data_IF_901769891717
#
_entry.id   IF_901769891717
#
_cell.length_a   1.000
_cell.length_b   1.000
_cell.length_c   1.000
_cell.angle_alpha   90.00
_cell.angle_beta   90.00
_cell.angle_gamma   90.00
#
_symmetry.space_group_name_H-M   'P 1'
#
loop_
_entity.id
_entity.type
_entity.pdbx_description
1 polymer ?
#
# COMPACT_ATOMS: atom_id res chain seq x y z
N UNK A 1 29.61 77.22 12.31
CA UNK A 1 29.93 76.10 12.69
C UNK A 1 29.03 75.32 11.97
N UNK A 2 29.66 74.68 10.67
CA UNK A 2 29.51 74.00 9.68
C UNK A 2 29.48 72.77 9.89
N UNK A 3 28.50 71.74 9.68
CA UNK A 3 29.21 70.00 9.68
C UNK A 3 29.40 69.55 8.23
N UNK A 4 30.86 68.61 8.47
CA UNK A 4 31.31 68.14 7.66
C UNK A 4 30.62 66.47 6.95
N UNK A 5 30.31 66.58 5.98
CA UNK A 5 30.53 65.35 5.24
C UNK A 5 30.20 64.20 5.28
N UNK A 6 29.95 63.49 5.19
CA UNK A 6 29.09 61.56 4.78
C UNK A 6 30.56 61.32 4.26
N UNK A 7 31.22 60.59 4.21
CA UNK A 7 32.05 59.56 3.38
C UNK A 7 31.44 58.43 3.17
N UNK A 8 30.93 57.89 1.87
CA UNK A 8 30.68 56.75 0.93
C UNK A 8 32.33 55.84 1.43
N UNK A 9 31.69 54.40 1.79
CA UNK A 9 33.03 53.28 1.56
C UNK A 9 32.66 52.84 0.57
N UNK A 10 33.47 52.07 -0.13
CA UNK A 10 33.20 51.06 -1.38
C UNK A 10 33.39 49.50 -1.21
N UNK A 11 32.28 49.44 -2.34
CA UNK A 11 32.40 47.65 -2.38
C UNK A 11 33.35 46.94 -2.84
N UNK A 12 33.34 45.37 -1.86
CA UNK A 12 34.16 45.02 -1.75
C UNK A 12 33.92 43.70 -2.83
N UNK A 13 34.36 43.51 -4.31
CA UNK A 13 34.35 42.61 -5.22
C UNK A 13 34.92 41.10 -4.57
N UNK A 14 33.31 40.08 -4.52
CA UNK A 14 34.16 38.87 -4.37
C UNK A 14 33.78 38.26 -5.28
N UNK A 15 35.08 37.30 -5.82
CA UNK A 15 35.13 36.05 -6.94
C UNK A 15 34.27 34.95 -6.82
N UNK A 16 33.10 34.89 -8.19
CA UNK A 16 32.64 33.95 -8.35
C UNK A 16 33.38 32.63 -9.00
N UNK A 17 32.95 31.59 -7.89
CA UNK A 17 33.81 30.56 -8.00
C UNK A 17 33.33 29.41 -8.51
N UNK A 18 33.04 29.02 -9.64
CA UNK A 18 32.18 28.13 -10.67
C UNK A 18 31.78 26.85 -9.81
N UNK A 19 30.62 26.23 -9.47
CA UNK A 19 30.77 24.86 -9.13
C UNK A 19 30.62 23.71 -10.01
N UNK A 20 31.33 22.74 -9.74
CA UNK A 20 31.19 21.49 -10.02
C UNK A 20 29.90 20.53 -10.49
N UNK A 21 29.55 20.54 -11.75
CA UNK A 21 28.63 20.09 -12.39
C UNK A 21 28.02 18.67 -11.57
N UNK A 22 27.07 18.01 -10.54
CA UNK A 22 26.84 16.78 -10.27
C UNK A 22 27.07 15.45 -10.82
N UNK A 23 27.65 14.67 -10.70
CA UNK A 23 27.98 13.16 -11.47
C UNK A 23 26.37 12.32 -11.51
N UNK A 24 25.82 11.85 -12.56
CA UNK A 24 24.82 11.14 -12.03
C UNK A 24 24.45 9.41 -11.91
N UNK A 25 25.30 8.93 -11.07
CA UNK A 25 25.53 8.01 -10.88
C UNK A 25 25.76 7.23 -9.54
N UNK A 26 25.62 7.94 -8.50
CA UNK A 26 25.33 7.07 -7.06
C UNK A 26 24.36 7.17 -6.60
N UNK A 27 23.73 5.73 -5.96
CA UNK A 27 22.89 5.59 -5.22
C UNK A 27 23.10 5.99 -4.18
N UNK A 28 21.91 6.89 -3.13
CA UNK A 28 22.38 7.44 -1.83
C UNK A 28 23.07 6.28 -0.91
N UNK A 29 24.26 6.17 -0.58
CA UNK A 29 24.51 5.72 0.68
C UNK A 29 23.79 5.93 1.59
N UNK A 30 23.21 4.86 2.41
CA UNK A 30 21.94 5.03 3.24
C UNK A 30 22.99 5.28 4.60
N UNK A 31 23.14 6.56 4.95
CA UNK A 31 23.91 6.95 6.86
C UNK A 31 23.22 5.50 7.56
N UNK A 32 24.09 4.48 8.27
CA UNK A 32 22.92 3.81 8.76
C UNK A 32 23.38 4.66 10.24
N UNK A 33 22.91 4.82 11.21
CA UNK A 33 23.23 4.42 12.55
C UNK A 33 23.94 3.51 13.25
N UNK A 34 24.81 3.69 14.22
CA UNK A 34 25.23 2.50 14.55
C UNK A 34 24.08 1.82 15.27
N UNK A 35 24.35 0.35 15.43
CA UNK A 35 23.64 -0.31 16.13
C UNK A 35 23.03 0.03 17.45
N UNK A 36 24.04 0.47 18.62
CA UNK A 36 23.55 1.26 19.37
C UNK A 36 22.40 2.38 19.40
N UNK A 37 23.10 3.09 18.90
CA UNK A 37 21.97 4.53 18.80
C UNK A 37 20.46 3.96 17.91
N UNK A 38 20.27 3.28 17.06
CA UNK A 38 19.55 2.53 16.38
C UNK A 38 18.57 1.71 17.21
N UNK A 39 19.00 1.14 17.71
CA UNK A 39 18.34 0.76 19.30
C UNK A 39 17.61 1.80 20.11
N UNK A 40 18.47 3.16 20.19
CA UNK A 40 17.60 3.98 21.05
C UNK A 40 16.92 4.99 20.37
N UNK A 41 16.89 5.25 19.22
CA UNK A 41 15.72 5.69 18.56
C UNK A 41 14.39 4.66 18.40
N UNK A 42 14.84 3.59 18.27
CA UNK A 42 14.18 2.90 18.07
C UNK A 42 12.91 2.69 19.52
N UNK A 43 13.64 3.14 20.33
CA UNK A 43 13.23 2.20 21.95
C UNK A 43 12.33 3.62 22.26
N UNK A 44 12.94 5.06 21.56
CA UNK A 44 11.99 6.61 21.97
C UNK A 44 11.51 6.33 20.62
N UNK A 45 10.81 6.06 19.95
CA UNK A 45 9.64 5.96 19.09
C UNK A 45 8.67 5.04 19.55
N UNK A 46 9.13 4.07 20.35
CA UNK A 46 8.05 2.93 20.68
C UNK A 46 7.57 3.65 22.20
N UNK A 47 8.54 4.58 23.06
CA UNK A 47 8.02 5.06 23.83
C UNK A 47 6.34 6.13 23.30
N UNK A 48 7.04 7.22 22.44
CA UNK A 48 6.07 8.28 21.83
C UNK A 48 5.25 7.39 21.11
N UNK A 49 5.07 6.23 20.53
CA UNK A 49 3.89 5.38 20.18
C UNK A 49 3.23 5.06 21.42
N UNK A 50 3.73 4.53 22.56
CA UNK A 50 3.03 3.87 23.41
C UNK A 50 2.26 5.27 24.14
N UNK A 51 2.91 6.60 24.07
CA UNK A 51 2.02 7.54 24.57
C UNK A 51 0.51 7.69 23.52
N UNK A 52 1.19 8.13 22.52
CA UNK A 52 0.02 8.28 20.93
C UNK A 52 -0.92 6.83 21.11
N UNK A 53 -0.87 5.56 21.87
CA UNK A 53 -1.97 4.81 21.94
C UNK A 53 -2.31 4.99 23.35
N UNK A 54 -2.15 5.60 24.14
CA UNK A 54 -2.71 5.93 25.10
C UNK A 54 -4.03 7.12 24.88
N UNK A 55 -3.17 8.17 24.24
CA UNK A 55 -3.91 9.40 23.71
C UNK A 55 -5.26 8.37 22.39
N UNK A 56 -4.92 7.57 22.25
CA UNK A 56 -6.04 7.03 21.29
C UNK A 56 -7.22 6.28 22.12
N UNK A 57 -6.69 5.66 23.19
CA UNK A 57 -7.97 5.19 23.84
C UNK A 57 -9.24 6.05 24.92
N UNK A 58 -8.11 7.48 24.32
CA UNK A 58 -9.21 8.38 25.19
C UNK A 58 -9.64 9.11 24.49
N UNK A 59 -9.99 8.25 22.99
CA UNK A 59 -10.46 9.66 21.81
C UNK A 59 -9.95 10.58 21.41
N UNK A 60 -8.85 10.80 22.11
CA UNK A 60 -8.03 12.49 21.46
C UNK A 60 -7.43 12.14 20.45
N UNK A 61 -7.86 11.35 19.36
CA UNK A 61 -6.74 11.57 18.32
C UNK A 61 -5.79 12.37 17.96
N UNK A 62 -6.54 14.03 17.77
CA UNK A 62 -5.58 15.11 17.34
C UNK A 62 -4.63 14.73 17.86
N UNK A 63 -4.08 14.74 19.36
CA UNK A 63 -3.15 14.89 20.09
C UNK A 63 -2.00 13.46 19.50
N UNK A 64 -3.05 12.53 19.84
CA UNK A 64 -2.59 10.89 19.35
C UNK A 64 -1.36 11.23 18.01
N UNK A 65 -2.57 12.18 17.03
CA UNK A 65 -1.91 11.87 15.75
C UNK A 65 -0.48 12.75 15.69
N UNK A 66 -0.48 13.97 16.25
CA UNK A 66 0.76 14.60 16.66
C UNK A 66 2.03 13.82 17.17
N UNK A 67 1.40 12.81 18.29
CA UNK A 67 2.28 11.85 18.99
C UNK A 67 3.52 10.73 17.92
N UNK A 68 2.31 10.28 17.38
CA UNK A 68 2.65 9.54 16.25
C UNK A 68 3.41 9.91 15.21
N UNK A 69 3.19 11.67 14.79
CA UNK A 69 3.90 12.02 14.11
C UNK A 69 5.61 12.14 14.61
N UNK A 70 5.42 12.47 15.92
CA UNK A 70 6.94 12.64 16.47
C UNK A 70 7.65 11.47 16.45
N UNK A 71 6.82 10.14 16.51
CA UNK A 71 7.45 9.11 16.66
C UNK A 71 7.65 8.64 15.52
N UNK A 72 7.19 8.77 14.31
CA UNK A 72 7.82 8.93 12.86
C UNK A 72 8.94 9.73 12.45
N UNK A 73 9.56 10.73 13.23
CA UNK A 73 10.41 11.33 13.12
C UNK A 73 11.64 11.10 13.74
N UNK A 74 10.88 10.62 15.35
CA UNK A 74 12.35 9.91 15.20
C UNK A 74 12.62 8.52 15.37
N UNK A 75 11.66 7.91 14.43
CA UNK A 75 11.98 6.43 13.32
C UNK A 75 13.03 6.25 12.55
N UNK A 76 14.68 5.81 12.23
CA UNK A 76 15.24 6.05 11.26
C UNK A 76 14.76 5.61 9.90
N UNK A 77 14.60 5.85 8.65
CA UNK A 77 13.62 5.71 7.41
C UNK A 77 13.78 4.46 6.99
N UNK A 78 15.18 3.95 7.17
CA UNK A 78 15.54 2.70 6.61
C UNK A 78 14.54 1.47 7.71
N UNK A 79 14.10 1.68 8.72
CA UNK A 79 13.24 0.66 9.30
C UNK A 79 11.48 0.75 8.71
N UNK A 80 12.11 0.10 7.69
CA UNK A 80 10.32 0.23 7.07
C UNK A 80 8.94 -0.65 7.64
N UNK A 81 9.27 -1.51 8.57
CA UNK A 81 8.60 -2.15 9.55
C UNK A 81 7.63 -1.61 10.67
N UNK A 82 8.50 -1.00 11.17
CA UNK A 82 8.65 -0.12 12.26
C UNK A 82 7.58 1.41 11.90
N UNK A 83 8.05 1.46 10.97
CA UNK A 83 7.36 2.95 10.81
C UNK A 83 5.86 2.52 9.88
N UNK A 84 5.70 1.56 9.46
CA UNK A 84 4.71 0.79 8.93
C UNK A 84 3.01 0.64 9.87
N UNK A 85 4.03 0.23 11.06
CA UNK A 85 3.03 0.23 12.39
C UNK A 85 2.78 1.06 12.80
N UNK A 86 3.47 2.24 12.69
CA UNK A 86 3.15 3.71 13.01
C UNK A 86 1.93 4.48 11.91
N UNK A 87 2.53 4.40 10.47
CA UNK A 87 1.58 4.85 9.64
C UNK A 87 0.12 3.98 9.66
N UNK A 88 0.26 2.80 9.86
CA UNK A 88 -0.95 2.07 10.10
C UNK A 88 -1.52 2.40 11.20
N UNK A 89 -1.34 2.81 12.12
CA UNK A 89 -1.98 3.36 13.66
C UNK A 89 -2.41 4.63 13.42
N UNK A 90 -1.36 6.00 12.77
CA UNK A 90 -2.49 6.92 11.98
C UNK A 90 -3.62 6.91 11.19
N UNK A 91 -3.58 6.03 9.99
CA UNK A 91 -4.62 5.62 9.21
C UNK A 91 -5.67 4.88 9.91
N UNK A 92 -5.68 4.61 11.58
CA UNK A 92 -6.68 4.45 12.56
C UNK A 92 -7.41 5.86 13.15
N UNK A 93 -6.86 6.67 13.18
CA UNK A 93 -7.05 8.43 13.79
C UNK A 93 -7.51 8.81 13.18
N UNK A 94 -7.22 8.81 11.45
CA UNK A 94 -7.64 9.59 10.64
C UNK A 94 -9.18 9.10 10.34
N UNK A 95 -9.22 7.37 10.46
CA UNK A 95 -10.56 6.82 9.94
C UNK A 95 -11.83 7.64 11.35
N UNK A 96 -11.34 7.70 12.22
CA UNK A 96 -12.31 8.20 13.74
C UNK A 96 -12.38 9.38 13.44
N UNK A 97 -11.77 10.07 12.68
CA UNK A 97 -11.75 12.13 12.84
C UNK A 97 -12.62 11.99 11.04
N UNK A 98 -12.80 10.86 10.34
CA UNK A 98 -13.44 10.74 9.26
C UNK A 98 -12.32 11.75 7.92
N UNK A 99 -11.35 11.96 8.38
CA UNK A 99 -10.40 12.43 7.66
C UNK A 99 -9.68 10.96 5.99
N UNK A 100 -11.22 10.69 5.50
CA UNK A 100 -10.71 9.39 4.45
C UNK A 100 -9.47 10.40 3.61
N UNK A 101 -9.18 10.94 3.18
CA UNK A 101 -7.91 11.26 2.17
C UNK A 101 -6.57 11.02 3.12
N UNK A 102 -6.67 11.71 4.35
CA UNK A 102 -5.26 11.07 4.96
C UNK A 102 -4.79 10.11 5.43
N UNK A 103 -5.82 9.47 5.70
CA UNK A 103 -6.20 7.74 6.39
C UNK A 103 -5.91 7.04 5.07
N UNK A 104 -6.15 7.07 3.70
CA UNK A 104 -5.91 6.68 2.50
C UNK A 104 -4.53 6.79 2.33
N UNK A 105 -4.01 8.04 2.56
CA UNK A 105 -2.20 8.17 2.11
C UNK A 105 -1.55 7.47 3.33
N UNK A 106 -1.94 7.19 5.12
CA UNK A 106 -0.66 6.94 5.67
C UNK A 106 -1.19 5.73 5.91
N UNK A 107 -2.48 4.98 5.29
CA UNK A 107 -2.56 3.79 5.03
C UNK A 107 -1.58 3.15 3.47
N UNK A 108 -1.78 3.76 2.52
CA UNK A 108 -0.91 3.47 1.49
C UNK A 108 0.72 3.53 2.18
N UNK A 109 1.43 4.62 2.67
CA UNK A 109 2.58 4.78 3.05
C UNK A 109 3.14 3.31 3.53
N UNK A 110 2.06 2.73 4.89
CA UNK A 110 2.43 1.78 5.12
C UNK A 110 2.39 0.33 4.57
N UNK A 111 1.64 0.20 3.56
CA UNK A 111 1.79 -0.89 2.15
C UNK A 111 2.86 -0.61 1.64
N UNK A 112 3.32 0.23 1.17
CA UNK A 112 4.67 0.48 0.65
C UNK A 112 5.67 0.37 1.27
N UNK A 113 6.11 0.90 2.50
CA UNK A 113 6.42 0.61 3.10
C UNK A 113 6.90 -1.28 3.65
N UNK A 114 5.84 -2.06 3.80
CA UNK A 114 6.02 -3.10 3.78
C UNK A 114 6.59 -3.93 2.25
N UNK A 115 6.03 -3.84 1.34
CA UNK A 115 5.98 -4.17 0.37
C UNK A 115 7.56 -4.09 -0.36
N UNK A 116 8.10 -2.90 0.05
CA UNK A 116 9.48 -2.44 -0.13
C UNK A 116 10.41 -3.64 0.78
N UNK A 117 9.60 -3.53 2.12
CA UNK A 117 10.80 -4.68 2.99
C UNK A 117 10.54 -6.03 2.54
N UNK A 118 9.52 -6.40 1.89
CA UNK A 118 9.51 -7.70 0.85
C UNK A 118 10.32 -7.96 -0.19
N UNK A 119 10.19 -7.14 -0.69
CA UNK A 119 11.34 -6.94 -2.20
C UNK A 119 13.01 -6.88 -1.71
N UNK A 120 13.30 -6.53 -0.45
CA UNK A 120 14.32 -6.55 -0.40
C UNK A 120 14.72 -7.94 0.47
N UNK A 121 13.96 -8.43 1.29
CA UNK A 121 14.05 -10.08 1.70
C UNK A 121 14.02 -10.65 0.35
N UNK A 122 13.87 -11.00 -0.55
CA UNK A 122 13.40 -11.69 -1.66
C UNK A 122 14.77 -11.49 -2.31
N UNK A 123 15.52 -10.00 -2.61
CA UNK A 123 16.78 -9.80 -3.17
C UNK A 123 17.63 -10.58 -2.30
N UNK A 124 17.76 -10.14 -1.37
CA UNK A 124 18.82 -11.33 -0.47
C UNK A 124 18.84 -12.81 -0.25
N UNK A 125 17.87 -13.24 -0.47
CA UNK A 125 17.18 -15.22 -1.08
C UNK A 125 18.25 -15.06 -1.95
N UNK A 126 17.88 -14.36 -2.78
CA UNK A 126 18.13 -14.59 -4.39
C UNK A 126 19.49 -14.33 -4.25
N UNK A 127 20.31 -13.30 -3.77
CA UNK A 127 21.70 -13.12 -3.95
C UNK A 127 22.40 -14.35 -3.38
N UNK A 128 21.81 -15.39 -2.09
CA UNK A 128 22.50 -16.29 -1.37
C UNK A 128 22.44 -17.34 -2.21
N UNK A 129 21.31 -17.72 -2.85
CA UNK A 129 21.06 -18.77 -3.35
C UNK A 129 22.28 -19.08 -4.66
N UNK A 130 22.43 -17.67 -5.44
CA UNK A 130 23.35 -17.58 -6.14
C UNK A 130 25.23 -17.95 -5.84
N UNK A 131 24.93 -17.68 -4.35
CA UNK A 131 26.63 -17.73 -3.84
C UNK A 131 26.41 -18.84 -3.82
N UNK A 132 25.45 -19.78 -3.16
CA UNK A 132 25.79 -21.23 -2.95
C UNK A 132 25.43 -21.92 -4.27
N UNK A 133 24.55 -21.86 -5.32
CA UNK A 133 24.68 -22.50 -6.43
C UNK A 133 26.30 -22.29 -7.09
N UNK A 134 27.17 -20.69 -6.84
CA UNK A 134 28.68 -20.79 -7.24
C UNK A 134 29.46 -21.59 -6.66
N UNK A 135 29.10 -21.79 -5.10
CA UNK A 135 29.88 -22.86 -4.01
C UNK A 135 30.15 -24.44 -4.73
N UNK A 136 28.68 -24.92 -5.01
CA UNK A 136 28.11 -26.38 -5.51
C UNK A 136 29.14 -26.77 -7.00
N UNK A 137 29.11 -25.76 -7.71
CA UNK A 137 29.68 -25.85 -8.53
C UNK A 137 31.06 -26.09 -8.64
N UNK A 138 32.05 -25.30 -7.82
CA UNK A 138 33.36 -25.40 -7.82
C UNK A 138 33.71 -26.78 -6.89
N UNK A 139 32.86 -27.46 -6.41
CA UNK A 139 33.18 -28.76 -5.70
C UNK A 139 33.24 -29.58 -6.71
N UNK A 140 32.35 -29.98 -7.71
CA UNK A 140 32.76 -31.09 -8.80
C UNK A 140 33.60 -30.91 -9.99
N UNK A 141 34.44 -29.80 -9.92
CA UNK A 141 35.69 -29.58 -10.67
C UNK A 141 36.66 -30.23 -10.16
N UNK A 142 36.21 -31.16 -9.03
CA UNK A 142 37.91 -31.36 -8.04
C UNK A 142 37.77 -32.50 -8.12
N UNK A 143 36.80 -33.84 -8.82
CA UNK A 143 36.33 -35.10 -8.88
C UNK A 143 35.72 -35.14 -9.99
N UNK A 144 36.44 -35.42 -10.80
CA UNK A 144 37.18 -35.99 -12.31
C UNK A 144 38.27 -36.83 -12.40
N UNK A 145 39.00 -37.55 -11.82
CA UNK A 145 39.94 -37.80 -12.58
C UNK A 145 40.10 -39.43 -11.69
N UNK A 146 39.41 -40.48 -11.62
CA UNK A 146 39.43 -41.96 -11.28
C UNK A 146 38.59 -42.47 -11.58
N UNK A 147 38.85 -43.02 -12.52
CA UNK A 147 38.55 -44.44 -13.11
C UNK A 147 37.93 -45.62 -12.60
N UNK A 148 37.17 -45.98 -13.44
CA UNK A 148 36.35 -47.16 -14.02
C UNK A 148 36.79 -48.71 -12.99
N UNK A 149 35.75 -49.51 -11.86
CA UNK A 149 35.43 -50.38 -12.93
C UNK A 149 34.84 -51.44 -12.21
N UNK A 150 33.65 -51.48 -13.04
CA UNK A 150 32.67 -53.22 -12.64
C UNK A 150 31.98 -53.51 -11.59
N UNK A 151 30.90 -54.00 -11.61
CA UNK A 151 30.13 -55.07 -11.21
C UNK A 151 28.64 -54.75 -11.12
N UNK A 152 27.93 -55.16 -11.83
CA UNK A 152 26.25 -56.65 -11.93
C UNK A 152 25.70 -56.37 -10.16
N UNK A 153 24.39 -56.32 -10.20
CA UNK A 153 22.99 -57.21 -10.21
C UNK A 153 22.16 -56.18 -9.76
N UNK A 154 20.77 -56.61 -9.94
CA UNK A 154 19.86 -56.38 -9.68
C UNK A 154 19.25 -56.10 -8.14
N UNK A 155 17.99 -55.31 -8.34
CA UNK A 155 16.65 -56.13 -7.68
C UNK A 155 15.68 -55.14 -7.50
N UNK A 156 14.58 -55.17 -7.93
CA UNK A 156 13.05 -54.52 -7.67
C UNK A 156 12.95 -54.10 -6.21
N UNK A 157 12.16 -52.74 -6.60
CA UNK A 157 10.41 -52.67 -5.75
C UNK A 157 10.39 -51.21 -5.66
N UNK A 158 9.24 -50.86 -6.25
CA UNK A 158 8.23 -49.69 -5.20
C UNK A 158 6.82 -50.48 -4.42
N UNK A 159 6.28 -50.40 -3.36
CA UNK A 159 5.18 -48.83 -4.36
C UNK A 159 5.33 -47.64 -2.57
N UNK A 160 4.69 -47.00 -2.82
CA UNK A 160 2.77 -46.39 -2.39
C UNK A 160 2.20 -46.30 -1.43
N UNK A 161 1.89 -45.49 -0.91
CA UNK A 161 0.09 -44.85 -0.86
C UNK A 161 0.05 -43.66 -0.44
N UNK A 162 -0.56 -42.96 -0.69
CA UNK A 162 -2.18 -42.40 -0.07
C UNK A 162 -2.02 -41.49 1.40
N UNK A 163 -2.96 -40.38 1.79
CA UNK A 163 -3.78 -39.64 0.70
C UNK A 163 -4.65 -39.80 2.44
N UNK A 164 -5.49 -38.02 1.95
CA UNK A 164 -7.18 -37.62 2.17
C UNK A 164 -7.32 -37.46 4.10
N UNK A 165 -8.46 -37.10 4.72
CA UNK A 165 -9.11 -35.54 4.17
C UNK A 165 -10.15 -35.35 5.35
N UNK A 166 -10.93 -34.56 5.63
CA UNK A 166 -12.38 -34.60 6.51
C UNK A 166 -11.83 -33.85 7.66
N UNK A 167 -12.55 -32.36 7.71
CA UNK A 167 -13.92 -32.05 7.64
C UNK A 167 -15.00 -32.65 8.93
N UNK A 168 -15.74 -31.74 9.96
CA UNK A 168 -16.88 -30.84 9.73
C UNK A 168 -17.16 -30.82 10.76
N UNK A 169 -17.78 -29.02 11.18
CA UNK A 169 -18.90 -28.11 11.83
C UNK A 169 -19.18 -28.25 12.95
N UNK A 170 -19.39 -27.48 13.41
CA UNK A 170 -20.43 -26.70 15.02
C UNK A 170 -20.88 -25.41 15.71
N UNK A 171 -21.23 -24.93 15.05
CA UNK A 171 -22.11 -23.38 15.09
C UNK A 171 -22.31 -23.14 16.38
N UNK A 172 -22.67 -22.18 17.19
CA UNK A 172 -24.10 -21.32 17.68
C UNK A 172 -23.75 -20.32 18.44
N UNK A 173 -23.82 -18.79 18.06
CA UNK A 173 -24.75 -17.48 18.52
C UNK A 173 -24.33 -17.38 20.44
N UNK A 174 -23.97 -16.13 20.35
CA UNK A 174 -24.54 -14.19 20.12
C UNK A 174 -23.92 -13.65 21.05
N UNK A 175 -24.48 -12.23 20.67
CA UNK A 175 -23.84 -10.94 21.36
C UNK A 175 -23.62 -10.61 22.50
N UNK A 176 -23.15 -9.48 23.16
CA UNK A 176 -23.27 -8.49 23.85
C UNK A 176 -22.36 -7.77 24.61
N UNK A 177 -22.25 -6.47 24.82
CA UNK A 177 -21.90 -5.45 25.25
C UNK A 177 -20.69 -5.47 26.53
N UNK A 178 -20.09 -4.32 25.91
CA UNK A 178 -18.84 -3.03 27.24
C UNK A 178 -18.92 -3.58 28.52
N UNK A 179 -17.37 -4.08 28.53
CA UNK A 179 -16.60 -4.27 29.74
C UNK A 179 -15.00 -4.66 29.87
N UNK A 180 -14.48 -4.08 29.71
CA UNK A 180 -12.89 -3.89 30.50
C UNK A 180 -12.25 -2.75 30.29
N UNK A 181 -11.92 -2.30 31.65
CA UNK A 181 -10.34 -1.30 31.60
C UNK A 181 -9.35 -2.02 31.17
N UNK A 182 -7.92 -1.03 30.97
CA UNK A 182 -7.06 -1.20 30.05
C UNK A 182 -6.20 -2.23 30.31
N UNK A 183 -5.42 -2.67 29.58
CA UNK A 183 -4.78 -3.75 29.30
C UNK A 183 -3.40 -3.39 30.05
N UNK A 184 -2.74 -4.08 30.75
CA UNK A 184 -1.78 -4.46 31.11
C UNK A 184 -0.28 -4.87 29.90
N UNK A 185 0.36 -4.22 29.99
CA UNK A 185 1.30 -4.60 28.97
C UNK A 185 2.02 -5.95 29.37
N UNK A 186 2.90 -6.73 28.23
CA UNK A 186 2.65 -8.51 28.43
C UNK A 186 3.64 -8.81 29.04
N UNK A 187 3.15 -9.42 30.51
CA UNK A 187 4.20 -10.28 31.37
C UNK A 187 3.81 -11.58 30.85
N UNK A 188 5.20 -12.55 30.97
CA UNK A 188 5.06 -13.68 30.29
C UNK A 188 4.65 -14.74 31.24
N UNK A 189 4.03 -15.31 30.07
CA UNK A 189 4.13 -17.04 30.66
C UNK A 189 2.45 -17.88 30.62
N UNK A 190 1.80 -18.33 29.92
CA UNK A 190 1.16 -19.63 30.14
C UNK A 190 0.73 -20.45 29.08
N UNK A 191 1.28 -21.92 28.75
CA UNK A 191 0.95 -22.89 28.27
C UNK A 191 -0.39 -23.41 27.53
N UNK A 192 -0.19 -23.91 26.15
CA UNK A 192 -1.15 -24.68 25.81
C UNK A 192 -0.43 -25.10 24.36
N UNK A 193 0.01 -26.83 25.15
CA UNK A 193 0.69 -27.71 24.36
C UNK A 193 0.36 -27.56 22.91
N UNK A 194 1.51 -27.42 22.22
CA UNK A 194 1.29 -27.81 20.50
C UNK A 194 2.53 -27.61 19.87
N UNK A 195 3.26 -28.43 19.50
CA UNK A 195 4.44 -28.09 18.71
C UNK A 195 4.51 -27.13 17.48
N UNK A 196 5.23 -25.60 17.65
CA UNK A 196 5.72 -25.34 16.56
C UNK A 196 6.50 -24.30 17.56
N UNK A 197 7.74 -25.10 16.71
CA UNK A 197 9.31 -24.26 17.29
C UNK A 197 9.52 -23.24 15.91
N UNK A 198 8.32 -22.09 15.87
CA UNK A 198 8.39 -20.82 14.97
C UNK A 198 9.16 -20.10 14.39
N UNK A 199 10.38 -19.87 13.97
CA UNK A 199 11.67 -19.47 13.96
C UNK A 199 11.38 -17.36 14.03
N UNK A 200 12.23 -17.50 14.41
CA UNK A 200 12.21 -15.74 14.53
C UNK A 200 11.86 -15.12 13.37
N UNK A 201 12.10 -15.64 11.77
CA UNK A 201 11.80 -15.60 11.08
C UNK A 201 10.20 -15.31 10.55
N UNK A 202 9.91 -16.41 10.72
CA UNK A 202 8.54 -16.30 10.57
C UNK A 202 7.31 -15.90 11.59
N UNK A 203 7.87 -15.86 12.88
CA UNK A 203 7.19 -14.33 13.57
C UNK A 203 7.15 -13.13 12.97
N UNK A 204 8.37 -12.38 12.67
CA UNK A 204 8.24 -11.33 12.01
C UNK A 204 7.81 -11.19 10.89
N UNK A 205 7.42 -12.14 10.11
CA UNK A 205 6.70 -12.85 8.68
C UNK A 205 4.91 -12.43 9.26
N UNK A 206 4.69 -13.17 9.98
CA UNK A 206 3.58 -12.61 10.76
C UNK A 206 3.05 -11.61 10.98
N UNK A 207 4.26 -11.22 11.77
CA UNK A 207 4.19 -9.59 12.24
C UNK A 207 3.61 -8.63 11.54
N UNK A 208 4.60 -8.76 10.37
CA UNK A 208 4.54 -7.96 8.65
C UNK A 208 3.01 -8.10 8.51
N UNK A 209 2.60 -9.55 8.18
CA UNK A 209 1.43 -10.06 7.32
C UNK A 209 0.46 -9.27 8.14
N UNK A 210 0.11 -8.84 9.47
CA UNK A 210 -0.46 -8.65 10.48
C UNK A 210 -1.08 -7.08 10.54
N UNK A 211 0.08 -6.29 10.38
CA UNK A 211 0.08 -5.10 10.09
C UNK A 211 -0.45 -4.87 8.59
N UNK A 212 -0.05 -5.34 7.80
CA UNK A 212 -0.20 -5.66 6.22
C UNK A 212 -2.10 -5.44 6.49
N UNK A 213 -2.47 -6.75 7.11
CA UNK A 213 -4.11 -7.19 6.82
C UNK A 213 -4.53 -5.70 7.86
N UNK A 214 -4.04 -5.20 8.61
CA UNK A 214 -4.38 -4.00 9.00
C UNK A 214 -4.57 -2.58 8.45
N UNK A 215 -3.44 -2.25 7.83
CA UNK A 215 -3.15 -1.44 6.24
C UNK A 215 -4.35 -1.38 5.08
N UNK A 216 -4.63 -2.60 4.60
CA UNK A 216 -5.17 -2.57 3.59
C UNK A 216 -7.33 -2.63 4.05
N UNK A 217 -6.86 -2.85 5.63
CA UNK A 217 -8.71 -2.43 6.11
C UNK A 217 -9.12 -1.39 6.59
N UNK A 218 -8.48 -0.46 6.69
CA UNK A 218 -7.88 0.74 7.03
C UNK A 218 -7.90 1.76 5.44
N UNK A 219 -7.73 1.27 4.97
CA UNK A 219 -7.43 1.81 3.16
C UNK A 219 -8.85 1.42 2.24
N UNK A 220 -8.97 0.35 2.87
CA UNK A 220 -10.32 0.08 2.15
C UNK A 220 -11.41 0.56 2.82
N UNK A 221 -11.48 0.55 3.90
CA UNK A 221 -12.66 1.47 4.64
C UNK A 221 -12.90 3.20 4.70
N UNK A 222 -11.14 3.48 4.71
CA UNK A 222 -11.41 4.99 4.16
C UNK A 222 -12.00 5.24 2.30
N UNK A 223 -11.49 4.57 1.45
CA UNK A 223 -12.11 4.48 0.17
C UNK A 223 -13.26 4.47 -0.14
N UNK A 224 -13.82 3.42 0.78
CA UNK A 224 -15.15 3.08 0.64
C UNK A 224 -16.09 4.04 0.85
N UNK A 225 -15.74 5.15 2.64
CA UNK A 225 -16.29 6.17 2.73
C UNK A 225 -16.10 7.51 1.77
N UNK A 226 -14.83 7.13 1.85
CA UNK A 226 -14.53 8.54 0.71
C UNK A 226 -15.41 9.22 -0.45
N UNK A 227 -15.79 7.80 -1.61
CA UNK A 227 -16.08 7.75 -2.55
C UNK A 227 -15.89 8.13 -4.03
N UNK A 228 -16.79 7.91 -4.94
CA UNK A 228 -16.75 8.33 -5.97
C UNK A 228 -15.63 6.99 -6.99
N UNK A 229 -15.86 6.88 -8.17
CA UNK A 229 -15.57 5.78 -8.85
C UNK A 229 -14.32 5.06 -8.78
N UNK A 230 -12.87 6.04 -8.48
CA UNK A 230 -11.52 5.80 -7.99
C UNK A 230 -11.51 5.17 -6.87
N UNK A 231 -11.66 5.33 -5.98
CA UNK A 231 -11.93 4.61 -4.57
C UNK A 231 -12.82 3.84 -4.01
N UNK A 232 -13.59 3.97 -4.95
CA UNK A 232 -14.81 2.73 -4.35
C UNK A 232 -13.91 1.66 -5.86
N UNK A 233 -13.31 1.59 -6.81
CA UNK A 233 -12.57 0.44 -7.19
C UNK A 233 -11.54 -0.10 -6.64
N UNK A 234 -10.55 1.12 -5.83
CA UNK A 234 -9.52 0.55 -5.08
C UNK A 234 -10.45 0.32 -3.76
N UNK A 235 -11.36 0.59 -3.04
CA UNK A 235 -11.96 -0.17 -1.74
C UNK A 235 -11.96 -1.70 -2.20
N UNK A 236 -12.54 -2.12 -3.51
CA UNK A 236 -13.18 -3.38 -3.84
C UNK A 236 -12.12 -4.20 -3.94
N UNK A 237 -10.92 -3.53 -4.75
CA UNK A 237 -9.44 -4.13 -4.57
C UNK A 237 -8.33 -4.61 -3.32
N UNK A 238 -8.61 -3.58 -2.84
CA UNK A 238 -7.91 -3.95 -0.92
C UNK A 238 -9.05 -5.20 -0.73
N UNK A 239 -10.51 -5.16 -0.42
CA UNK A 239 -11.09 -6.33 -0.07
C UNK A 239 -11.00 -7.75 -0.78
N UNK A 240 -10.91 -7.75 -2.05
CA UNK A 240 -10.35 -8.78 -2.71
C UNK A 240 -9.14 -9.45 -2.41
N UNK A 241 -8.35 -8.46 -2.16
CA UNK A 241 -6.88 -9.01 -1.76
C UNK A 241 -6.75 -9.21 -0.09
N UNK A 242 -7.67 -9.07 0.69
CA UNK A 242 -8.19 -9.39 2.50
C UNK A 242 -8.86 -10.68 2.18
N UNK A 243 -9.85 -10.74 1.25
CA UNK A 243 -10.50 -12.06 0.97
C UNK A 243 -9.45 -13.49 0.59
N UNK A 244 -8.02 -12.96 0.05
CA UNK A 244 -7.35 -14.46 -0.04
C UNK A 244 -6.06 -14.85 0.93
N UNK A 245 -5.87 -13.53 2.00
CA UNK A 245 -5.44 -13.39 2.88
C UNK A 245 -5.88 -14.64 4.04
N UNK A 246 -4.85 -15.84 4.65
CA UNK A 246 -5.05 -16.59 5.57
C UNK A 246 -5.08 -16.59 6.80
N UNK A 247 -4.86 -15.64 7.46
CA UNK A 247 -4.53 -14.81 8.80
C UNK A 247 -5.88 -13.85 9.31
N UNK A 248 -6.70 -13.83 8.79
CA UNK A 248 -7.83 -12.77 8.32
C UNK A 248 -8.81 -13.18 9.82
N UNK A 249 -8.86 -11.95 10.47
CA UNK A 249 -9.81 -12.59 11.73
C UNK A 249 -11.66 -12.99 11.25
N UNK A 250 -11.87 -13.90 12.14
CA UNK A 250 -13.80 -14.06 11.67
C UNK A 250 -14.42 -12.78 11.72
N UNK A 251 -14.05 -12.00 12.77
CA UNK A 251 -14.64 -10.59 12.54
C UNK A 251 -14.53 -9.66 10.92
N UNK A 252 -13.47 -9.95 10.58
CA UNK A 252 -12.56 -9.02 9.93
C UNK A 252 -13.46 -10.03 8.34
N UNK A 253 -13.24 -10.96 8.21
CA UNK A 253 -14.03 -11.86 7.39
C UNK A 253 -15.68 -11.49 7.17
N UNK A 254 -16.22 -11.43 8.12
CA UNK A 254 -17.66 -11.13 8.08
C UNK A 254 -17.59 -9.49 7.69
N UNK A 255 -16.40 -8.82 7.54
CA UNK A 255 -16.83 -6.92 7.01
C UNK A 255 -16.31 -7.22 5.53
N UNK A 256 -15.07 -8.00 5.35
CA UNK A 256 -14.83 -8.37 3.72
C UNK A 256 -16.07 -9.05 3.32
N UNK A 257 -16.28 -9.79 3.38
CA UNK A 257 -17.70 -10.54 2.71
C UNK A 257 -18.63 -9.15 2.24
N UNK A 258 -19.28 -8.94 3.63
CA UNK A 258 -20.25 -7.36 3.59
C UNK A 258 -19.80 -6.57 2.71
N UNK A 259 -18.42 -6.07 2.41
CA UNK A 259 -18.28 -5.00 1.87
C UNK A 259 -18.11 -5.59 0.14
N UNK A 260 -17.73 -6.20 -0.05
CA UNK A 260 -17.32 -7.27 -1.56
C UNK A 260 -18.86 -7.37 -1.79
N UNK A 261 -20.10 -7.50 -1.21
CA UNK A 261 -21.03 -7.54 -2.06
C UNK A 261 -21.83 -5.97 -2.32
N UNK A 262 -21.31 -5.53 -1.15
CA UNK A 262 -21.97 -3.61 -1.30
C UNK A 262 -21.12 -3.13 -2.16
N UNK A 263 -19.92 -3.35 -2.54
CA UNK A 263 -18.73 -2.06 -3.19
C UNK A 263 -19.47 -2.15 -4.63
N UNK A 264 -19.61 -3.18 -5.23
CA UNK A 264 -20.12 -3.55 -6.99
C UNK A 264 -20.64 -2.61 -7.31
N UNK A 265 -22.12 -2.96 -6.89
CA UNK A 265 -23.44 -1.57 -7.26
C UNK A 265 -22.69 -0.08 -6.91
N UNK A 266 -22.52 -0.01 -5.90
CA UNK A 266 -22.13 1.93 -5.50
C UNK A 266 -21.01 1.76 -6.75
N UNK A 267 -19.48 1.11 -6.89
CA UNK A 267 -18.52 1.02 -8.35
C UNK A 267 -19.34 1.69 -9.13
N UNK A 268 -20.24 0.81 -9.96
CA UNK A 268 -21.16 0.67 -11.17
C UNK A 268 -21.75 2.11 -11.17
N UNK A 269 -22.93 2.50 -10.16
CA UNK A 269 -23.26 3.64 -10.46
C UNK A 269 -22.44 4.75 -9.82
N UNK A 270 -21.52 4.93 -9.78
CA UNK A 270 -20.21 6.01 -9.32
C UNK A 270 -20.06 6.25 -10.36
N UNK A 271 -19.21 5.28 -11.08
CA UNK A 271 -18.84 5.27 -12.84
C UNK A 271 -19.39 5.79 -13.82
N UNK A 272 -20.65 4.96 -13.92
CA UNK A 272 -22.00 5.48 -14.85
C UNK A 272 -21.96 7.51 -14.55
N UNK A 273 -22.37 7.94 -13.13
CA UNK A 273 -22.47 9.34 -13.18
C UNK A 273 -21.39 9.88 -13.49
N UNK A 274 -20.04 9.77 -13.05
CA UNK A 274 -18.96 10.53 -13.22
C UNK A 274 -18.85 10.40 -14.80
N UNK A 275 -18.57 9.01 -15.20
CA UNK A 275 -19.16 9.00 -16.93
C UNK A 275 -19.78 9.88 -17.33
N UNK A 276 -21.26 10.05 -17.00
CA UNK A 276 -21.76 11.36 -17.57
C UNK A 276 -21.75 12.78 -17.38
N UNK A 277 -20.94 12.94 -16.07
CA UNK A 277 -20.79 14.24 -16.02
C UNK A 277 -19.82 14.70 -17.00
N UNK A 278 -18.63 13.32 -17.20
CA UNK A 278 -16.94 14.16 -17.95
C UNK A 278 -17.83 13.99 -19.65
N UNK A 279 -18.74 12.98 -20.33
CA UNK A 279 -19.37 13.59 -21.08
C UNK A 279 -20.25 14.50 -21.49
N UNK A 280 -20.52 15.29 -20.37
CA UNK A 280 -21.39 16.45 -20.60
C UNK A 280 -20.25 17.73 -20.38
N UNK A 281 -19.01 17.73 -20.20
CA UNK A 281 -18.31 18.47 -20.03
C UNK A 281 -17.56 18.54 -21.44
N UNK A 282 -17.07 17.23 -21.73
CA UNK A 282 -16.57 16.88 -23.23
C UNK A 282 -17.98 17.39 -23.73
N UNK A 283 -18.97 17.33 -24.37
CA UNK A 283 -20.10 17.67 -24.98
C UNK A 283 -20.20 19.22 -24.73
N UNK A 284 -20.23 20.03 -23.90
CA UNK A 284 -19.97 21.44 -23.40
C UNK A 284 -18.98 21.81 -24.23
N UNK A 285 -17.70 21.41 -24.16
CA UNK A 285 -16.00 21.93 -24.53
C UNK A 285 -16.36 21.86 -26.33
N UNK A 286 -16.54 20.62 -26.79
CA UNK A 286 -16.78 20.42 -27.94
C UNK A 286 -17.97 21.46 -28.92
N UNK A 287 -19.34 21.42 -27.78
CA UNK A 287 -20.39 22.99 -28.85
C UNK A 287 -19.64 24.21 -28.42
N UNK A 288 -18.41 24.44 -27.66
CA UNK A 288 -18.32 26.05 -27.57
C UNK A 288 -17.17 26.00 -28.89
N UNK A 289 -16.55 24.72 -29.30
CA UNK A 289 -15.61 24.88 -30.67
C UNK A 289 -16.57 24.88 -31.57
N UNK A 290 -17.85 24.21 -31.48
CA UNK A 290 -18.42 23.86 -33.35
C UNK A 290 -19.45 25.25 -33.35
N UNK A 291 -20.13 26.36 -32.22
CA UNK A 291 -20.48 26.98 -31.76
C UNK A 291 -20.46 28.36 -32.83
N UNK A 292 -19.46 28.86 -32.77
CA UNK A 292 -18.68 29.97 -33.90
C UNK A 292 -19.19 29.11 -35.62
N UNK A 293 -19.24 27.77 -35.76
CA UNK A 293 -19.49 27.83 -36.81
C UNK A 293 -21.19 27.15 -37.04
N UNK A 294 -22.12 26.95 -36.15
CA UNK A 294 -23.51 27.10 -36.00
C UNK A 294 -23.46 25.82 -35.77
N UNK A 295 -22.81 24.90 -35.68
CA UNK A 295 -22.54 23.12 -35.63
C UNK A 295 -22.81 23.04 -33.49
N UNK A 296 -23.37 22.01 -33.54
CA UNK A 296 -22.94 21.21 -32.39
C UNK A 296 -22.37 19.49 -31.97
N UNK A 297 -22.21 19.45 -30.89
CA UNK A 297 -21.86 17.65 -30.82
C UNK A 297 -23.48 17.01 -31.01
N UNK A 298 -24.96 17.56 -30.88
CA UNK A 298 -25.89 16.95 -31.29
C UNK A 298 -26.67 16.85 -32.57
N UNK A 299 -25.71 17.43 -33.34
CA UNK A 299 -25.55 17.44 -34.82
C UNK A 299 -24.94 16.15 -35.33
N UNK A 300 -24.14 15.33 -34.49
CA UNK A 300 -23.39 14.57 -34.89
C UNK A 300 -23.61 12.94 -34.48
N UNK A 301 -24.96 12.10 -34.82
CA UNK A 301 -25.53 11.01 -34.23
C UNK A 301 -24.42 10.32 -35.13
N UNK A 302 -24.03 9.28 -33.77
CA UNK A 302 -23.46 8.19 -34.56
C UNK A 302 -24.62 6.75 -34.75
N UNK A 303 -24.73 6.27 -35.65
CA UNK A 303 -25.45 4.84 -35.88
C UNK A 303 -24.53 3.88 -35.61
N UNK A 304 -24.74 3.01 -35.04
CA UNK A 304 -24.10 1.76 -35.24
C UNK A 304 -24.89 0.85 -35.74
N UNK A 305 -24.48 0.21 -37.12
CA UNK A 305 -25.04 -0.67 -38.27
C UNK A 305 -24.69 -2.22 -37.55
N UNK A 306 -25.97 -3.06 -37.13
CA UNK A 306 -25.95 -4.26 -36.27
C UNK A 306 -24.94 -5.33 -36.82
N UNK A 307 -25.33 -5.07 -38.30
CA UNK A 307 -24.67 -6.45 -39.37
C UNK A 307 -23.58 -6.33 -39.16
N UNK A 308 -22.74 -4.81 -40.31
CA UNK A 308 -21.25 -4.65 -40.13
C UNK A 308 -20.50 -4.40 -38.79
N UNK A 309 -20.88 -4.34 -37.83
CA UNK A 309 -20.06 -3.48 -36.75
C UNK A 309 -19.67 -2.37 -36.88
N UNK A 310 -20.18 -1.53 -37.84
CA UNK A 310 -19.60 -0.58 -38.39
C UNK A 310 -20.18 0.80 -37.59
N UNK A 311 -19.55 2.01 -37.46
CA UNK A 311 -19.99 2.99 -36.69
C UNK A 311 -20.22 4.30 -37.82
N UNK A 312 -21.31 4.32 -38.15
CA UNK A 312 -21.80 5.68 -39.19
C UNK A 312 -22.12 6.63 -38.20
N UNK A 313 -21.83 8.04 -39.13
CA UNK A 313 -21.92 9.00 -38.30
C UNK A 313 -22.48 10.08 -39.22
N UNK A 314 -24.23 9.76 -38.93
CA UNK A 314 -24.82 10.93 -39.60
C UNK A 314 -25.18 12.52 -39.24
N UNK A 315 -24.77 13.23 -39.80
CA UNK A 315 -25.15 14.79 -39.68
C UNK A 315 -26.49 15.07 -39.72
N UNK A 316 -27.15 15.12 -38.57
CA UNK A 316 -28.42 16.35 -38.62
C UNK A 316 -27.98 17.87 -38.43
N UNK A 317 -28.53 18.76 -39.66
CA UNK A 317 -28.59 20.11 -39.86
C UNK A 317 -29.69 20.54 -38.93
N UNK A 318 -29.74 21.10 -37.75
CA UNK A 318 -30.25 21.56 -37.19
C UNK A 318 -30.83 23.00 -38.12
N UNK A 319 -32.31 22.76 -37.89
CA UNK A 319 -33.40 23.53 -38.76
C UNK A 319 -33.26 24.95 -38.16
N UNK A 320 -32.22 25.70 -38.24
CA UNK A 320 -32.77 27.10 -38.11
C UNK A 320 -33.20 28.04 -39.25
N UNK A 321 -34.71 27.98 -38.73
CA UNK A 321 -35.52 28.89 -39.22
C UNK A 321 -35.23 30.48 -39.72
N UNK A 322 -34.56 29.84 -41.07
CA UNK A 322 -34.67 31.11 -41.81
C UNK A 322 -35.85 31.64 -42.70
N UNK A 323 -36.70 32.14 -41.61
CA UNK A 323 -37.81 33.06 -42.25
C UNK A 323 -37.30 34.32 -42.34
N UNK A 324 -37.20 33.99 -44.12
CA UNK A 324 -37.34 35.36 -45.09
C UNK A 324 -38.09 36.45 -44.28
N UNK A 325 -37.83 37.69 -44.47
CA UNK A 325 -38.11 39.34 -44.27
C UNK A 325 -37.28 39.88 -43.90
#
# INVERSE_FOLDING_TARGET
>A
MPRPSEKTVPASECHEAKEPEPNPTAEPEVVRFSPEEERALLEESNTTKAEANALYSTHDYENALSRYQDALSTCPNYLLYERAVVQSNMAACYLQMEQWKDAIKAATSALDGLATLEGKNKAKESEQKQELDGFENNKKTKQQDAQKKNGDSSSETSPKTADQDGSIEGVIISAGAARAAPGQPPSSSQSIDGDTSTTAAEKREADVRRIRIKALLRRARARAEAGGWHNLTGAEEDYKLLSTMPDLGAADMRTVRGQLVALPPRTKAAQEEELSEMWGKLKTLGDGILKPFGLSTSNFQMVKDEKSGGYSMNFSSGEGSAKKR
#
